data_IF_445792651529
#
_entry.id   IF_445792651529
#
_cell.length_a   1.000
_cell.length_b   1.000
_cell.length_c   1.000
_cell.angle_alpha   90.00
_cell.angle_beta   90.00
_cell.angle_gamma   90.00
#
_symmetry.space_group_name_H-M   'P 1'
#
loop_
_entity.id
_entity.type
_entity.pdbx_description
1 polymer ?
#
# COMPACT_ATOMS: atom_id res chain seq x y z
N UNK A 1 7.92 1.79 6.20
CA UNK A 1 6.60 2.18 6.56
C UNK A 1 5.98 2.85 5.69
N UNK A 2 4.60 2.77 5.47
CA UNK A 2 3.25 2.92 4.73
C UNK A 2 2.49 3.81 4.90
N UNK A 3 1.66 5.02 4.42
CA UNK A 3 0.62 5.23 5.09
C UNK A 3 -0.23 5.18 3.49
N UNK A 4 -1.67 4.01 3.53
CA UNK A 4 -2.33 4.44 1.91
C UNK A 4 -3.81 4.37 2.38
N UNK A 5 -4.15 5.28 1.64
CA UNK A 5 -5.96 5.76 1.73
C UNK A 5 -6.16 5.43 0.38
N UNK A 6 -7.58 5.06 0.25
CA UNK A 6 -8.35 4.92 -0.80
C UNK A 6 -9.58 5.74 -0.97
N UNK A 7 -10.67 5.69 -2.43
CA UNK A 7 -11.95 6.23 -2.50
C UNK A 7 -12.00 5.94 -3.26
N UNK A 8 -13.69 5.08 -2.97
CA UNK A 8 -14.30 5.06 -4.11
C UNK A 8 -15.00 5.87 -5.21
N UNK A 9 -14.93 5.93 -6.60
CA UNK A 9 -15.80 6.61 -7.29
C UNK A 9 -16.96 5.54 -8.36
N UNK A 10 -18.09 6.16 -8.90
CA UNK A 10 -19.07 5.56 -9.15
C UNK A 10 -18.53 4.19 -10.25
N UNK A 11 -17.31 4.79 -11.20
CA UNK A 11 -16.85 3.39 -12.15
C UNK A 11 -15.93 3.02 -11.93
N UNK A 12 -15.19 3.02 -10.62
CA UNK A 12 -13.99 2.65 -9.83
C UNK A 12 -13.22 3.23 -8.39
N UNK A 13 -12.09 3.17 -8.67
CA UNK A 13 -11.50 3.75 -7.73
C UNK A 13 -10.17 4.26 -7.50
N UNK A 14 -9.91 5.18 -6.47
CA UNK A 14 -8.64 5.81 -6.76
C UNK A 14 -7.62 5.14 -4.83
N UNK A 15 -6.42 5.07 -5.08
CA UNK A 15 -5.80 4.45 -4.60
C UNK A 15 -4.50 5.26 -4.16
N UNK A 16 -4.26 5.87 -2.68
CA UNK A 16 -3.01 6.80 -2.89
C UNK A 16 -1.68 6.18 -1.60
N UNK A 17 -1.00 6.00 -1.71
CA UNK A 17 0.27 5.63 -1.57
C UNK A 17 1.74 5.95 -0.64
N UNK A 18 2.07 6.35 0.18
CA UNK A 18 3.37 6.90 0.78
C UNK A 18 4.32 5.76 0.91
N UNK A 19 5.64 5.57 0.72
CA UNK A 19 6.61 4.57 0.90
C UNK A 19 7.44 5.53 2.11
N UNK A 20 7.65 4.94 3.10
CA UNK A 20 8.39 5.16 3.92
C UNK A 20 9.38 4.61 3.56
N UNK A 21 10.87 5.12 3.91
CA UNK A 21 11.96 3.81 3.97
C UNK A 21 13.69 5.01 4.17
N UNK A 22 14.66 3.75 4.56
CA UNK A 22 15.64 4.02 4.76
C UNK A 22 16.58 4.95 3.66
N UNK A 23 17.30 5.68 3.80
CA UNK A 23 17.60 6.97 3.07
C UNK A 23 19.00 5.87 2.11
N UNK A 24 19.15 5.14 2.72
CA UNK A 24 20.38 4.11 2.17
C UNK A 24 19.91 2.80 1.54
N UNK A 25 18.63 2.81 1.47
CA UNK A 25 18.14 2.08 0.48
C UNK A 25 18.22 2.22 -0.69
N UNK A 26 18.36 1.03 -1.91
CA UNK A 26 18.15 1.92 -3.52
C UNK A 26 17.06 2.31 -4.09
N UNK A 27 17.23 3.17 -4.42
CA UNK A 27 16.07 3.51 -4.92
C UNK A 27 14.73 2.52 -5.82
N UNK A 28 13.39 2.77 -5.48
CA UNK A 28 13.13 1.64 -6.04
C UNK A 28 12.78 1.94 -7.83
N UNK A 29 12.97 1.18 -8.64
CA UNK A 29 12.14 1.79 -10.03
C UNK A 29 11.11 2.06 -10.14
N UNK A 30 10.76 2.87 -11.22
CA UNK A 30 9.40 3.33 -11.38
C UNK A 30 7.95 2.32 -12.04
N UNK A 31 6.79 2.42 -12.17
CA UNK A 31 5.81 1.25 -12.27
C UNK A 31 6.56 0.43 -14.03
N UNK A 32 6.10 -0.49 -14.32
CA UNK A 32 6.49 -0.68 -15.36
C UNK A 32 5.48 -1.77 -15.85
N UNK A 33 5.30 -1.88 -16.92
CA UNK A 33 4.11 -3.02 -17.45
C UNK A 33 4.67 -4.38 -17.71
N UNK A 34 3.89 -5.01 -16.76
CA UNK A 34 4.77 -6.35 -16.81
C UNK A 34 3.40 -7.19 -16.90
N UNK A 35 3.69 -8.94 -17.47
CA UNK A 35 3.07 -9.73 -17.98
C UNK A 35 2.93 -11.12 -17.12
N UNK A 36 2.14 -12.01 -16.04
CA UNK A 36 2.43 -12.87 -15.31
C UNK A 36 1.16 -13.54 -15.96
N UNK A 37 1.33 -15.40 -15.86
CA UNK A 37 0.10 -16.01 -16.23
C UNK A 37 -0.55 -15.09 -17.06
N UNK A 38 -0.32 -14.73 -18.02
CA UNK A 38 -1.24 -13.67 -19.22
C UNK A 38 -1.96 -12.97 -18.26
N UNK A 39 -1.71 -12.21 -17.36
CA UNK A 39 -2.14 -11.15 -16.69
C UNK A 39 -1.30 -10.17 -16.71
N UNK A 40 -1.64 -8.75 -17.47
CA UNK A 40 -1.01 -8.04 -17.43
C UNK A 40 -0.93 -6.75 -16.30
N UNK A 41 0.17 -6.50 -15.89
CA UNK A 41 -0.35 -5.74 -14.56
C UNK A 41 1.14 -4.35 -14.83
N UNK A 42 0.44 -3.40 -13.91
CA UNK A 42 1.79 -2.57 -13.58
C UNK A 42 2.16 -2.15 -11.70
N UNK A 43 3.53 -2.55 -11.89
CA UNK A 43 4.36 -2.49 -10.82
C UNK A 43 5.43 -1.67 -10.72
N UNK A 44 5.75 -0.67 -9.12
CA UNK A 44 7.41 -0.59 -9.31
C UNK A 44 7.91 -1.94 -8.37
N UNK A 45 9.57 -1.36 -8.91
CA UNK A 45 9.89 -2.84 -8.22
C UNK A 45 11.10 -2.43 -7.48
N UNK A 46 11.03 -2.92 -6.15
CA UNK A 46 12.28 -2.86 -5.04
C UNK A 46 13.39 -2.73 -5.55
N UNK A 47 14.21 -1.54 -5.69
CA UNK A 47 15.90 -2.18 -6.20
C UNK A 47 16.69 -3.17 -5.01
N UNK A 48 15.93 -3.62 -4.08
CA UNK A 48 16.87 -4.81 -3.50
C UNK A 48 16.03 -6.04 -3.13
N UNK A 49 14.85 -5.90 -3.72
CA UNK A 49 14.04 -7.92 -3.24
C UNK A 49 13.57 -7.55 -4.33
N UNK A 50 13.37 -7.23 -5.32
CA UNK A 50 12.56 -7.33 -6.87
C UNK A 50 11.28 -7.70 -6.53
N UNK A 51 10.68 -6.93 -5.21
CA UNK A 51 9.14 -7.16 -4.96
C UNK A 51 8.82 -5.77 -5.27
N UNK A 52 7.32 -6.01 -4.86
CA UNK A 52 6.50 -4.74 -4.61
C UNK A 52 5.73 -4.44 -3.52
N UNK A 53 5.54 -3.04 -3.19
CA UNK A 53 4.50 -2.61 -2.47
C UNK A 53 2.96 -2.24 -2.87
N UNK A 54 3.24 -2.30 -3.74
CA UNK A 54 1.89 -1.84 -4.73
C UNK A 54 1.88 -2.18 -6.12
N UNK A 55 0.63 -3.22 -6.48
CA UNK A 55 0.95 -3.69 -7.71
C UNK A 55 -0.79 -3.21 -8.16
N UNK A 56 -1.39 -3.56 -9.57
CA UNK A 56 -2.54 -3.38 -10.38
C UNK A 56 -2.76 -3.82 -11.31
N UNK A 57 -3.45 -4.83 -11.88
CA UNK A 57 -3.57 -5.64 -12.68
C UNK A 57 -4.69 -4.61 -14.09
N UNK A 58 -4.66 -5.45 -15.40
CA UNK A 58 -5.40 -5.35 -16.03
C UNK A 58 -7.27 -5.27 -15.85
N UNK A 59 -7.59 -6.78 -15.14
CA UNK A 59 -8.98 -6.56 -14.38
C UNK A 59 -9.56 -5.08 -13.42
N UNK A 60 -8.23 -4.62 -13.51
CA UNK A 60 -8.04 -2.98 -12.08
C UNK A 60 -8.27 -3.73 -10.75
N UNK A 61 -7.86 -5.01 -10.37
CA UNK A 61 -7.45 -5.15 -8.79
C UNK A 61 -6.43 -5.03 -8.12
N UNK A 62 -6.20 -3.74 -7.44
CA UNK A 62 -4.74 -3.24 -6.88
C UNK A 62 -5.08 -3.80 -5.73
N UNK A 63 -2.92 -4.54 -5.62
CA UNK A 63 -3.11 -4.92 -4.13
C UNK A 63 -1.98 -4.31 -3.53
N UNK A 64 -1.75 -3.62 -2.74
CA UNK A 64 -1.30 -2.64 -1.24
C UNK A 64 -0.84 -3.34 -0.68
N UNK A 65 0.50 -3.69 -0.24
CA UNK A 65 1.48 -4.09 0.65
C UNK A 65 1.49 -3.50 2.20
N UNK A 66 1.34 -3.54 2.99
CA UNK A 66 1.67 -2.50 4.40
C UNK A 66 2.39 -4.05 5.05
N UNK A 67 3.81 -3.28 6.34
CA UNK A 67 4.15 -4.54 6.89
C UNK A 67 3.40 -4.45 8.01
N UNK A 68 3.52 -5.52 8.77
CA UNK A 68 3.22 -5.91 10.28
C UNK A 68 1.76 -6.15 9.91
N UNK A 69 1.09 -6.45 11.07
CA UNK A 69 -0.62 -6.80 11.10
C UNK A 69 -1.24 -5.64 11.77
N UNK A 70 -2.23 -4.66 11.06
CA UNK A 70 -2.55 -3.63 11.33
C UNK A 70 -4.17 -3.90 11.90
N UNK A 71 -5.01 -5.04 11.69
CA UNK A 71 -6.25 -5.39 12.43
C UNK A 71 -5.91 -5.66 13.79
N UNK A 72 -5.19 -6.74 13.82
CA UNK A 72 -4.99 -7.19 15.48
C UNK A 72 -4.29 -6.52 16.22
N UNK A 73 -3.52 -5.38 15.91
CA UNK A 73 -3.29 -4.57 16.62
C UNK A 73 -1.68 -5.40 17.92
N UNK A 74 -1.80 -6.39 17.50
CA UNK A 74 -0.77 -7.59 18.12
C UNK A 74 0.57 -7.03 17.39
N UNK A 75 1.55 -7.11 18.84
CA UNK A 75 2.81 -6.10 18.88
C UNK A 75 3.26 -7.59 17.68
N UNK A 76 3.63 -6.92 16.86
CA UNK A 76 4.78 -7.63 15.74
C UNK A 76 6.05 -8.90 16.82
N UNK A 77 5.54 -10.31 16.57
CA UNK A 77 6.64 -10.96 17.01
C UNK A 77 8.13 -10.58 16.82
N UNK A 78 9.10 -10.18 18.21
CA UNK A 78 10.14 -9.43 18.15
C UNK A 78 10.86 -10.92 16.84
N UNK A 79 11.88 -9.82 16.01
CA UNK A 79 12.68 -10.85 15.16
C UNK A 79 13.20 -12.03 15.72
N UNK A 80 13.27 -12.24 16.87
CA UNK A 80 14.31 -13.14 18.05
C UNK A 80 13.66 -14.51 17.83
N UNK A 81 12.27 -14.56 17.65
CA UNK A 81 11.91 -16.32 17.95
C UNK A 81 11.48 -16.88 16.94
N UNK A 82 11.72 -16.48 15.51
CA UNK A 82 11.81 -17.25 14.29
C UNK A 82 13.05 -17.58 14.06
N UNK A 83 13.82 -18.91 14.19
CA UNK A 83 15.24 -19.28 13.49
C UNK A 83 15.37 -18.66 12.33
N UNK A 84 17.04 -19.29 11.80
CA UNK A 84 17.71 -18.65 10.72
C UNK A 84 17.05 -19.44 9.48
N UNK A 85 16.49 -19.08 9.19
CA UNK A 85 15.44 -19.52 7.85
C UNK A 85 15.15 -18.13 7.09
N UNK A 86 16.20 -18.34 5.69
CA UNK A 86 16.10 -17.13 5.36
C UNK A 86 14.74 -16.55 5.09
N UNK A 87 14.23 -15.26 5.54
CA UNK A 87 13.23 -15.36 5.26
C UNK A 87 12.74 -14.66 3.88
N UNK A 88 11.47 -15.30 3.24
CA UNK A 88 11.07 -14.48 2.13
C UNK A 88 10.56 -13.12 2.00
N UNK A 89 10.65 -12.37 0.79
CA UNK A 89 10.56 -11.33 1.00
C UNK A 89 8.91 -10.80 0.93
N UNK A 90 8.44 -10.19 1.79
CA UNK A 90 6.76 -9.67 1.55
C UNK A 90 6.16 -9.01 0.23
N UNK A 91 7.31 -8.31 -0.74
CA UNK A 91 7.39 -7.95 -1.26
C UNK A 91 6.65 -8.81 -2.96
N UNK A 92 7.33 -9.62 -2.16
CA UNK A 92 7.12 -10.70 -3.57
C UNK A 92 5.22 -11.47 -3.64
N UNK A 93 4.74 -10.87 -2.38
CA UNK A 93 3.38 -11.74 -1.94
C UNK A 93 2.51 -10.77 -3.04
N UNK A 94 2.53 -9.38 -3.21
CA UNK A 94 1.10 -8.84 -4.17
C UNK A 94 1.76 -9.29 -5.63
N UNK A 95 3.13 -9.56 -6.36
CA UNK A 95 3.43 -9.96 -7.38
C UNK A 95 2.46 -11.73 -7.58
N UNK A 96 2.53 -12.23 -6.35
CA UNK A 96 1.77 -13.61 -6.76
C UNK A 96 0.31 -13.93 -6.89
N UNK A 97 -0.20 -12.62 -6.49
CA UNK A 97 -1.64 -12.11 -6.37
C UNK A 97 -2.47 -11.14 -8.01
N UNK A 98 -0.89 -10.40 -8.42
CA UNK A 98 -1.87 -10.36 -9.55
C UNK A 98 -2.27 -10.76 -10.86
N UNK A 99 -2.70 -11.49 -10.93
CA UNK A 99 -3.12 -12.96 -11.63
C UNK A 99 -4.44 -12.74 -11.23
N UNK A 100 -4.98 -12.23 -10.25
CA UNK A 100 -6.19 -12.39 -9.49
C UNK A 100 -7.80 -11.68 -10.63
N UNK A 101 -8.51 -12.25 -11.24
CA UNK A 101 -9.74 -11.53 -11.35
C UNK A 101 -10.61 -10.53 -10.44
N UNK A 102 -10.67 -10.91 -9.10
CA UNK A 102 -11.40 -10.29 -8.30
C UNK A 102 -10.89 -10.07 -6.87
N UNK A 103 -10.85 -9.23 -6.38
CA UNK A 103 -10.73 -8.79 -4.63
C UNK A 103 -11.07 -10.06 -3.90
N UNK A 104 -11.99 -10.68 -3.99
CA UNK A 104 -12.06 -12.09 -3.37
C UNK A 104 -11.18 -13.30 -4.18
N UNK A 105 -10.76 -13.42 -5.25
CA UNK A 105 -9.89 -14.03 -5.85
C UNK A 105 -8.74 -14.27 -5.22
N UNK A 106 -8.27 -13.08 -5.11
CA UNK A 106 -6.92 -12.40 -4.73
C UNK A 106 -6.92 -12.77 -2.82
N UNK A 107 -7.94 -12.72 -2.56
CA UNK A 107 -7.73 -13.20 -0.85
C UNK A 107 -7.75 -14.53 -0.56
N UNK A 108 -8.62 -15.48 -1.64
CA UNK A 108 -8.28 -16.92 -1.38
C UNK A 108 -7.08 -17.26 -1.92
N UNK A 109 -6.79 -16.69 -3.12
CA UNK A 109 -4.72 -17.08 -3.23
C UNK A 109 -4.04 -16.89 -2.02
N UNK A 110 -4.37 -15.74 -1.51
CA UNK A 110 -3.21 -14.86 -0.67
C UNK A 110 -3.26 -16.32 0.56
N UNK A 111 -4.37 -16.59 1.09
CA UNK A 111 -5.37 -18.07 2.17
C UNK A 111 -4.66 -18.98 1.74
N UNK A 112 -4.27 -19.39 0.33
CA UNK A 112 -3.59 -20.47 0.29
C UNK A 112 -2.38 -20.22 0.23
N UNK A 113 -1.56 -19.30 0.23
CA UNK A 113 0.40 -19.25 0.09
C UNK A 113 0.67 -19.94 1.43
N UNK A 114 1.41 -20.75 1.09
CA UNK A 114 2.57 -20.87 2.52
C UNK A 114 3.23 -19.47 2.82
N UNK A 115 3.02 -19.08 3.81
CA UNK A 115 3.79 -17.75 4.46
C UNK A 115 4.28 -17.81 5.99
N UNK A 116 4.65 -19.13 6.29
CA UNK A 116 5.99 -19.96 7.14
C UNK A 116 6.78 -19.21 7.34
N UNK A 117 7.81 -18.46 6.32
CA UNK A 117 8.94 -17.78 5.93
C UNK A 117 8.38 -16.35 5.62
N UNK A 118 7.39 -15.93 5.58
CA UNK A 118 7.05 -14.58 5.23
C UNK A 118 6.53 -13.94 6.64
N UNK A 119 7.52 -12.68 6.79
CA UNK A 119 7.33 -11.85 7.91
C UNK A 119 5.47 -11.17 7.47
N UNK A 120 5.11 -10.81 8.96
CA UNK A 120 3.91 -10.36 9.56
C UNK A 120 3.35 -9.32 8.32
N UNK A 121 2.64 -9.28 7.51
CA UNK A 121 2.01 -8.20 6.33
C UNK A 121 0.00 -7.94 6.50
N UNK A 122 -0.15 -6.80 6.50
CA UNK A 122 -1.74 -6.62 5.52
C UNK A 122 -1.63 -6.19 4.45
N UNK A 123 -2.46 -7.25 3.56
CA UNK A 123 -2.53 -6.36 2.28
C UNK A 123 -4.11 -5.42 2.27
N UNK A 124 -4.15 -4.31 1.40
CA UNK A 124 -5.52 -3.91 0.70
C UNK A 124 -5.45 -4.27 -0.35
N UNK A 125 -6.74 -4.96 -0.99
CA UNK A 125 -7.07 -5.54 -1.65
C UNK A 125 -8.19 -4.13 -2.68
N UNK A 126 -8.41 -3.54 -3.31
CA UNK A 126 -9.48 -2.60 -4.04
C UNK A 126 -9.37 -3.21 -5.85
N UNK A 127 -10.99 -3.31 -5.68
CA UNK A 127 -11.79 -4.21 -6.95
C UNK A 127 -12.36 -2.73 -7.22
N UNK A 128 -12.92 -2.26 -8.82
CA UNK A 128 -14.03 -1.56 -8.85
C UNK A 128 -15.44 -1.80 -8.84
N UNK A 129 -16.27 -0.90 -8.38
CA UNK A 129 -17.38 -1.55 -7.79
C UNK A 129 -17.83 -2.11 -6.33
N UNK A 130 -16.59 -2.34 -5.67
CA UNK A 130 -16.65 -3.53 -4.25
C UNK A 130 -15.92 -2.68 -3.58
N UNK A 131 -15.91 -3.00 -2.04
CA UNK A 131 -16.02 -2.37 -0.93
C UNK A 131 -14.47 -3.02 -0.60
N UNK A 132 -13.34 -2.14 0.37
CA UNK A 132 -11.73 -2.79 0.09
C UNK A 132 -12.00 -3.89 1.15
N UNK A 133 -11.00 -4.89 0.43
CA UNK A 133 -11.27 -6.04 1.18
C UNK A 133 -9.60 -5.86 2.07
N UNK A 134 -9.84 -6.96 3.30
CA UNK A 134 -8.15 -6.70 3.58
C UNK A 134 -7.80 -8.02 3.88
N UNK A 135 -6.81 -8.70 3.93
CA UNK A 135 -5.45 -9.96 4.01
C UNK A 135 -4.75 -9.53 4.82
N UNK A 136 -4.70 -10.17 6.34
CA UNK A 136 -3.76 -9.95 7.21
C UNK A 136 -3.07 -11.47 7.39
N UNK A 137 -1.37 -11.12 7.79
CA UNK A 137 -1.01 -12.89 8.20
C UNK A 137 -0.35 -12.15 9.73
N UNK A 138 -0.33 -12.56 10.81
CA UNK A 138 0.34 -11.94 12.00
C UNK A 138 1.58 -12.59 12.06
N UNK A 139 2.06 -13.98 11.23
CA UNK A 139 2.94 -14.67 11.24
C UNK A 139 2.87 -15.94 11.98
N UNK A 140 1.73 -15.73 12.67
CA UNK A 140 0.54 -17.30 13.20
C UNK A 140 -0.61 -17.50 12.39
N UNK A 141 -1.45 -16.50 12.23
CA UNK A 141 -2.90 -16.50 12.09
C UNK A 141 -2.83 -15.97 10.34
N UNK A 142 -4.24 -16.34 9.81
CA UNK A 142 -4.45 -15.38 8.61
C UNK A 142 -5.76 -15.15 9.19
N UNK A 143 -6.41 -13.88 8.70
CA UNK A 143 -7.46 -13.13 8.56
C UNK A 143 -7.62 -12.44 7.84
N UNK A 144 -9.15 -12.38 7.18
CA UNK A 144 -9.69 -11.86 6.13
C UNK A 144 -10.88 -10.78 6.19
N UNK A 145 -10.82 -9.71 6.18
CA UNK A 145 -11.88 -8.94 6.26
C UNK A 145 -12.51 -7.89 4.51
N UNK A 146 -13.58 -8.58 4.20
CA UNK A 146 -14.51 -7.88 2.57
C UNK A 146 -14.66 -6.82 2.89
N UNK A 147 -15.42 -6.00 3.87
CA UNK A 147 -16.01 -4.63 4.48
C UNK A 147 -14.50 -3.67 4.87
N UNK A 148 -14.25 -3.48 4.34
CA UNK A 148 -12.58 -2.79 5.06
C UNK A 148 -12.57 -1.15 5.04
N UNK A 149 -13.35 -0.77 4.20
CA UNK A 149 -13.93 1.11 4.21
C UNK A 149 -13.26 1.95 5.40
N UNK A 150 -14.51 1.28 6.86
CA UNK A 150 -14.53 2.01 7.67
C UNK A 150 -12.91 1.83 8.49
N UNK A 151 -11.74 0.88 8.04
CA UNK A 151 -10.42 0.57 8.76
C UNK A 151 -9.47 1.91 7.91
N UNK A 152 -9.73 2.78 7.29
CA UNK A 152 -8.97 3.96 6.48
C UNK A 152 -8.62 5.02 7.33
N UNK A 153 -7.44 5.54 7.56
CA UNK A 153 -6.32 4.69 6.43
C UNK A 153 -5.54 3.84 7.44
N UNK A 154 -4.78 3.01 6.19
CA UNK A 154 -4.14 2.29 7.21
C UNK A 154 -2.54 2.87 7.15
N UNK A 155 -2.23 2.25 7.95
CA UNK A 155 -0.55 2.92 8.25
C UNK A 155 0.28 1.46 9.34
N UNK A 156 1.17 1.59 8.80
CA UNK A 156 2.05 0.47 9.71
C UNK A 156 3.45 1.29 9.55
N UNK A 157 3.85 1.14 10.72
CA UNK A 157 5.65 1.93 11.45
C UNK A 157 6.12 0.55 12.17
N UNK A 158 7.25 0.49 12.03
CA UNK A 158 8.23 -0.41 12.68
C UNK A 158 9.39 0.68 13.68
N UNK A 159 8.97 2.12 13.84
CA UNK A 159 9.22 3.03 14.85
C UNK A 159 8.88 2.96 16.11
N UNK A 160 7.39 3.85 16.20
CA UNK A 160 6.50 3.50 17.36
C UNK A 160 5.06 3.85 16.70
N UNK A 161 4.23 2.44 16.61
CA UNK A 161 3.53 1.87 15.36
C UNK A 161 2.09 2.56 16.28
N UNK A 162 2.10 2.21 17.59
CA UNK A 162 0.67 2.81 17.90
C UNK A 162 0.80 4.59 18.10
N UNK A 163 1.96 5.24 18.29
CA UNK A 163 1.94 6.57 18.13
C UNK A 163 2.01 7.29 16.93
N UNK A 164 2.84 6.49 15.97
CA UNK A 164 2.45 7.15 14.70
C UNK A 164 1.13 6.71 13.98
N UNK A 165 0.54 6.01 14.38
CA UNK A 165 -0.98 5.38 13.82
C UNK A 165 -2.11 6.38 14.71
N UNK A 166 -2.05 6.65 15.76
CA UNK A 166 -2.85 8.11 16.49
C UNK A 166 -2.73 9.23 15.67
N UNK A 167 -1.16 9.83 15.11
CA UNK A 167 -0.91 10.81 14.94
C UNK A 167 -1.42 11.39 13.41
N UNK A 168 -1.55 9.96 12.35
CA UNK A 168 -1.75 10.03 11.21
C UNK A 168 -2.80 9.83 11.14
N UNK A 169 -3.45 9.33 11.54
CA UNK A 169 -5.34 9.25 11.66
C UNK A 169 -5.66 10.60 12.83
N UNK A 170 -4.85 11.15 13.29
CA UNK A 170 -5.86 12.48 13.75
C UNK A 170 -5.53 13.49 12.31
N UNK A 171 -4.63 13.41 11.90
CA UNK A 171 -4.04 14.35 10.57
C UNK A 171 -5.02 14.08 9.66
N UNK A 172 -5.35 12.77 9.35
CA UNK A 172 -6.42 12.24 8.19
C UNK A 172 -7.56 12.96 8.65
N UNK A 173 -8.21 12.99 10.18
CA UNK A 173 -9.66 13.35 9.96
C UNK A 173 -9.43 14.69 10.41
N UNK A 174 -8.39 15.58 10.53
CA UNK A 174 -8.04 16.78 10.40
C UNK A 174 -8.27 17.39 8.49
N UNK A 175 -7.78 16.50 8.07
CA UNK A 175 -7.63 17.11 6.56
C UNK A 175 -8.86 16.66 5.86
N UNK A 176 -9.73 16.10 6.40
CA UNK A 176 -10.70 15.44 5.93
C UNK A 176 -12.03 16.39 6.35
N UNK A 177 -12.03 16.82 7.56
CA UNK A 177 -13.14 18.13 8.40
C UNK A 177 -12.57 19.40 7.28
N UNK A 178 -11.52 19.62 7.01
CA UNK A 178 -10.59 20.74 6.45
C UNK A 178 -11.12 21.02 4.79
N UNK A 179 -11.19 19.96 4.47
CA UNK A 179 -11.83 19.82 3.29
C UNK A 179 -13.52 19.55 2.67
N UNK A 180 -13.86 19.55 3.63
CA UNK A 180 -15.77 19.28 3.74
C UNK A 180 -16.11 18.15 2.96
N UNK A 181 -14.78 17.05 2.32
CA UNK A 181 -15.99 16.15 1.41
C UNK A 181 -14.57 15.04 1.53
N UNK A 182 -14.68 14.11 1.50
CA UNK A 182 -14.01 12.88 0.99
C UNK A 182 -13.64 12.86 -0.70
N UNK A 183 -12.61 13.48 -1.32
CA UNK A 183 -12.30 13.25 -2.54
C UNK A 183 -10.52 12.90 -2.55
N UNK A 184 -9.89 12.92 -4.08
CA UNK A 184 -9.02 12.49 -3.92
C UNK A 184 -7.97 13.73 -3.93
N UNK A 185 -8.54 15.07 -3.78
CA UNK A 185 -7.37 16.37 -3.57
C UNK A 185 -7.16 15.99 -1.98
N UNK A 186 -8.32 16.06 -1.13
CA UNK A 186 -8.33 15.69 0.45
C UNK A 186 -7.76 14.42 0.85
N UNK A 187 -7.85 13.72 -0.01
CA UNK A 187 -6.55 12.75 0.05
C UNK A 187 -5.27 12.77 -0.42
N UNK A 188 -4.44 13.36 -1.51
CA UNK A 188 -3.61 13.84 -1.77
C UNK A 188 -2.73 14.78 -0.54
N UNK A 189 -3.55 15.69 0.29
CA UNK A 189 -3.13 16.33 0.44
C UNK A 189 -3.25 16.23 2.33
N UNK A 190 -3.75 15.28 2.54
CA UNK A 190 -3.16 13.80 3.55
C UNK A 190 -2.24 13.55 3.65
N UNK A 191 -1.49 12.60 2.62
CA UNK A 191 -0.10 12.11 2.14
C UNK A 191 0.91 12.69 2.10
N UNK A 192 0.55 14.44 1.58
CA UNK A 192 1.31 15.37 1.74
C UNK A 192 1.68 16.19 2.70
N UNK A 193 1.15 15.84 4.03
CA UNK A 193 1.04 16.62 5.11
C UNK A 193 2.34 15.89 6.28
N UNK A 194 2.35 17.81 7.26
CA UNK A 194 3.62 16.62 8.12
C UNK A 194 3.18 17.26 9.18
N UNK A 195 1.48 17.43 9.27
CA UNK A 195 0.66 17.47 10.55
C UNK A 195 1.46 19.13 11.18
N UNK A 196 2.19 18.58 12.46
CA UNK A 196 2.34 19.72 13.33
C UNK A 196 4.37 20.03 13.16
N UNK A 197 4.94 18.54 11.93
CA UNK A 197 6.22 18.53 11.92
C UNK A 197 6.75 18.01 10.86
N UNK A 198 7.93 17.97 10.13
CA UNK A 198 8.56 16.96 9.40
C UNK A 198 9.00 15.62 9.89
N UNK A 199 8.78 15.25 10.79
CA UNK A 199 9.07 13.99 11.57
C UNK A 199 8.35 12.63 11.74
N UNK A 200 8.72 11.54 12.58
CA UNK A 200 8.28 10.01 11.84
C UNK A 200 7.21 10.27 12.22
N UNK A 201 6.10 10.98 13.21
CA UNK A 201 5.21 10.60 13.03
C UNK A 201 3.98 11.00 12.09
N UNK A 202 4.86 12.05 11.17
CA UNK A 202 4.04 12.73 10.09
C UNK A 202 3.18 11.81 8.97
N UNK A 203 2.12 12.29 7.95
CA UNK A 203 2.23 11.37 6.98
C UNK A 203 3.31 11.18 5.88
N UNK A 204 3.58 12.57 5.53
CA UNK A 204 5.05 13.01 4.75
C UNK A 204 6.19 12.91 5.55
N UNK A 205 6.54 11.60 5.80
CA UNK A 205 7.90 11.25 6.78
C UNK A 205 8.91 11.79 6.60
N UNK A 206 9.46 12.64 7.48
CA UNK A 206 11.45 13.20 7.44
C UNK A 206 12.14 12.51 8.69
N UNK A 207 12.96 12.12 8.52
CA UNK A 207 13.81 11.92 9.78
C UNK A 207 15.41 12.15 9.07
N UNK A 208 16.18 11.82 9.71
CA UNK A 208 18.01 12.06 9.81
C UNK A 208 17.86 10.73 8.90
N UNK A 209 17.32 9.81 9.25
CA UNK A 209 18.19 8.04 8.74
C UNK A 209 17.15 7.45 7.58
N UNK A 210 15.49 8.15 7.48
CA UNK A 210 14.62 7.85 6.56
C UNK A 210 13.74 9.02 6.26
N UNK A 211 12.81 8.61 5.04
CA UNK A 211 11.43 9.63 5.33
C UNK A 211 10.67 8.62 4.07
N UNK A 212 9.90 9.58 3.43
CA UNK A 212 9.04 8.78 2.27
C UNK A 212 9.88 9.19 1.06
N UNK A 213 10.03 8.25 0.30
CA UNK A 213 10.93 8.30 -0.90
C UNK A 213 10.03 8.00 -1.89
N UNK A 214 9.02 7.72 -2.07
CA UNK A 214 8.00 7.98 -2.90
C UNK A 214 6.13 7.77 -3.04
N UNK A 215 5.88 8.58 -3.76
CA UNK A 215 4.28 8.51 -3.39
C UNK A 215 4.22 7.85 -4.55
N UNK A 216 2.78 6.79 -4.56
CA UNK A 216 2.07 6.14 -5.78
C UNK A 216 0.78 6.26 -5.72
N UNK A 217 -0.08 6.71 -6.69
CA UNK A 217 -1.84 6.88 -7.02
C UNK A 217 -1.83 6.17 -8.11
N UNK A 218 -2.58 5.12 -7.49
CA UNK A 218 -3.46 4.13 -8.70
C UNK A 218 -4.56 4.73 -9.00
N UNK A 219 -5.33 5.46 -10.05
CA UNK A 219 -6.80 5.20 -10.34
C UNK A 219 -7.32 4.07 -11.84
N UNK A 220 -8.28 3.32 -11.44
CA UNK A 220 -8.61 2.49 -11.50
C UNK A 220 -10.44 3.14 -12.31
N UNK A 221 -10.99 3.17 -13.55
CA UNK A 221 -11.93 3.10 -13.68
C UNK A 221 -12.36 2.11 -14.51
N UNK A 222 -14.09 2.16 -15.17
CA UNK A 222 -13.78 1.36 -16.06
C UNK A 222 -13.40 0.86 -17.51
N UNK A 223 -12.45 2.01 -18.29
CA UNK A 223 -11.97 1.93 -19.15
C UNK A 223 -9.72 1.26 -19.00
N UNK A 224 -9.82 1.82 -18.04
CA UNK A 224 -7.99 1.43 -17.97
C UNK A 224 -8.24 1.71 -16.47
N UNK A 225 -6.86 1.36 -16.17
CA UNK A 225 -5.85 1.98 -14.88
C UNK A 225 -4.61 2.45 -14.84
N UNK A 226 -4.86 3.96 -14.66
CA UNK A 226 -3.74 4.79 -14.12
C UNK A 226 -2.61 4.40 -13.28
N UNK A 227 -1.71 4.51 -13.72
CA UNK A 227 -0.49 4.65 -12.16
C UNK A 227 0.35 5.68 -12.45
N UNK A 228 0.14 6.26 -11.51
CA UNK A 228 1.07 7.77 -11.14
C UNK A 228 1.87 7.40 -10.13
N UNK A 229 3.41 7.78 -10.36
CA UNK A 229 4.48 7.48 -9.29
C UNK A 229 5.56 8.50 -9.56
N UNK A 230 5.95 9.40 -8.13
CA UNK A 230 7.22 9.51 -8.22
C UNK A 230 7.87 9.06 -7.26
N UNK A 231 9.26 8.76 -7.49
CA UNK A 231 10.62 8.78 -6.80
C UNK A 231 10.84 9.82 -5.63
N UNK A 232 10.10 10.53 -5.06
CA UNK A 232 9.93 11.29 -4.36
C UNK A 232 9.00 11.75 -3.58
N UNK A 233 9.15 12.37 -1.80
CA UNK A 233 8.24 12.60 -1.33
C UNK A 233 7.15 13.43 -1.90
N UNK A 234 5.84 13.82 -1.54
CA UNK A 234 4.76 14.03 -1.79
C UNK A 234 5.21 16.07 -1.62
N UNK A 235 5.53 16.04 -0.61
CA UNK A 235 5.91 17.75 -0.46
C UNK A 235 7.29 17.87 -1.24
N UNK A 236 8.45 17.05 -1.83
CA UNK A 236 9.06 17.56 -2.45
C UNK A 236 8.48 17.83 -4.13
N UNK A 237 8.41 18.64 -4.54
CA UNK A 237 7.78 18.56 -5.96
C UNK A 237 8.89 18.13 -6.73
N UNK A 238 8.66 16.87 -7.52
CA UNK A 238 9.45 16.32 -8.44
C UNK A 238 8.46 16.00 -9.91
N UNK A 239 8.77 16.03 -11.10
CA UNK A 239 8.04 15.26 -12.26
C UNK A 239 7.94 13.88 -11.64
N UNK A 240 6.58 13.43 -11.82
CA UNK A 240 6.06 12.06 -11.66
C UNK A 240 6.06 10.96 -13.07
N UNK A 241 5.68 9.92 -12.85
CA UNK A 241 5.28 9.64 -14.49
C UNK A 241 3.69 8.54 -14.16
N UNK A 242 3.24 9.02 -15.43
CA UNK A 242 1.78 8.25 -15.24
C UNK A 242 2.17 7.12 -16.20
N UNK A 243 1.83 5.85 -16.23
CA UNK A 243 1.38 4.74 -17.21
C UNK A 243 0.19 4.42 -17.43
N UNK A 244 0.01 3.79 -18.26
CA UNK A 244 -1.94 3.46 -18.78
C UNK A 244 -1.80 2.19 -18.80
N UNK A 245 -2.72 1.31 -18.61
CA UNK A 245 -3.15 -0.30 -19.20
C UNK A 245 -4.47 -0.27 -18.99
N UNK A 246 -5.14 -0.64 -20.62
CA UNK A 246 -6.09 -0.65 -21.02
C UNK A 246 -6.88 -1.59 -19.83
N UNK A 247 -7.69 -2.24 -19.45
CA UNK A 247 -8.82 -3.02 -19.09
C UNK A 247 -9.20 -4.12 -19.68
N UNK A 248 -9.36 -5.20 -19.44
CA UNK A 248 -9.94 -5.87 -19.43
C UNK A 248 -11.22 -6.79 -18.62
N UNK A 249 -12.47 -6.69 -19.10
CA UNK A 249 -13.25 -7.00 -18.78
C UNK A 249 -13.87 -8.17 -18.57
#
# INVERSE_FOLDING_TARGET
MCTVSWLHEEDGYQLLANRDEQRRRPPAEGPQLQERASVRHLAPLDGKAGGTWLAVNEFGISICLLNGACLSQSPAPSPATAGARERRSRGLVPLELVRAGSALEACERAWRLDLAAVSPFTLVILEPGQPAALFEWTGEEKAVLLHADPYMPLISSSFDEAAVNARRRQEFSRKLESAGKLDAHALYWFHESHGASPDAYSPCMHRADAETVSFSWVRACEQEVGYFYTPAAPCRWRPGETIKLARRQ
#
